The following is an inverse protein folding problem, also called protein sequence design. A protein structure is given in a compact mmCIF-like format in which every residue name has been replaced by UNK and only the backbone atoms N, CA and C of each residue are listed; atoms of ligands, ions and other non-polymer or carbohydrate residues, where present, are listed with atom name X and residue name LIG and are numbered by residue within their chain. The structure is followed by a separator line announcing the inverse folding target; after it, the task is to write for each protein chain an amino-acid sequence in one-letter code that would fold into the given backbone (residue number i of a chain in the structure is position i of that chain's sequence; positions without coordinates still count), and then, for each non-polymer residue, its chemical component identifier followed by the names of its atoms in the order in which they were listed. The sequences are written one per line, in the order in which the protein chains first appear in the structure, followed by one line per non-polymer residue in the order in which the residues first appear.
data_IF_797238894373
#
_entry.id   IF_797238894373
#
_cell.length_a   1.000
_cell.length_b   1.000
_cell.length_c   1.000
_cell.angle_alpha   90.00
_cell.angle_beta   90.00
_cell.angle_gamma   90.00
#
_symmetry.space_group_name_H-M   'P 1'
#
loop_
_entity.id
_entity.type
_entity.pdbx_description
1 polymer ?
#
# COMPACT_ATOMS: atom_id res chain seq x y z
N UNK A 1 7.54 12.83 8.61
CA UNK A 1 7.00 13.28 7.21
C UNK A 1 6.42 11.91 6.94
N UNK A 2 5.22 11.99 5.97
CA UNK A 2 5.38 10.42 5.63
C UNK A 2 5.73 10.51 4.50
N UNK A 3 5.37 9.09 3.10
CA UNK A 3 6.30 9.04 2.43
C UNK A 3 5.65 9.97 0.87
N UNK A 4 6.67 10.64 0.18
CA UNK A 4 6.46 11.41 -1.11
C UNK A 4 6.12 10.60 -1.93
N UNK A 5 6.26 9.34 -2.26
CA UNK A 5 5.68 8.55 -2.84
C UNK A 5 6.31 7.27 -2.75
N UNK A 6 5.40 6.16 -3.18
CA UNK A 6 5.95 4.90 -3.92
C UNK A 6 6.62 4.39 -4.74
N UNK A 7 7.56 3.86 -4.80
CA UNK A 7 8.27 4.04 -6.48
C UNK A 7 8.50 2.40 -6.58
N UNK A 8 8.62 2.16 -7.72
CA UNK A 8 9.84 0.80 -7.89
C UNK A 8 10.93 0.71 -8.59
N UNK A 9 12.02 0.12 -8.22
CA UNK A 9 13.20 0.05 -9.15
C UNK A 9 12.84 -0.94 -10.30
N UNK A 10 13.75 -0.03 -11.16
CA UNK A 10 13.47 -0.87 -12.72
C UNK A 10 14.68 -1.61 -13.13
N UNK A 11 15.90 -1.14 -12.34
CA UNK A 11 17.20 -1.65 -12.44
C UNK A 11 17.94 -1.82 -11.20
N UNK A 12 19.10 -2.56 -11.21
CA UNK A 12 19.86 -2.70 -9.87
C UNK A 12 20.86 -1.95 -9.80
N UNK A 13 20.78 -1.37 -8.71
CA UNK A 13 21.96 -0.67 -8.64
C UNK A 13 22.73 -1.15 -7.15
N UNK A 14 24.42 -1.22 -7.10
CA UNK A 14 25.10 -1.29 -5.83
C UNK A 14 25.81 0.16 -5.59
N UNK A 15 25.61 0.09 -4.43
CA UNK A 15 26.38 1.61 -3.31
C UNK A 15 27.77 1.54 -4.06
N UNK A 16 28.15 2.99 -4.24
CA UNK A 16 29.30 3.29 -4.80
C UNK A 16 30.22 4.06 -3.67
N UNK A 17 28.80 4.79 -2.80
CA UNK A 17 29.93 5.17 -1.70
C UNK A 17 28.63 5.25 -0.32
N UNK A 18 29.06 5.68 1.09
CA UNK A 18 28.54 5.58 2.09
C UNK A 18 27.26 6.50 1.86
N UNK A 19 25.86 5.78 2.61
CA UNK A 19 25.16 6.34 2.42
C UNK A 19 24.27 6.37 1.11
N UNK A 20 24.64 5.54 0.34
CA UNK A 20 23.90 5.36 -1.01
C UNK A 20 22.61 3.68 -0.88
N UNK A 21 21.86 3.76 -1.26
CA UNK A 21 20.85 2.06 -0.68
C UNK A 21 20.82 1.52 -2.01
N UNK A 22 21.27 0.40 -1.34
CA UNK A 22 21.24 -1.58 -2.55
C UNK A 22 19.90 -1.78 -3.14
N UNK A 23 19.47 -1.35 -3.77
CA UNK A 23 18.07 -1.48 -5.00
C UNK A 23 17.93 -2.53 -5.97
N UNK A 24 17.63 -3.78 -6.16
CA UNK A 24 17.26 -4.62 -7.42
C UNK A 24 15.80 -4.45 -7.80
N UNK A 25 15.99 -4.71 -9.02
CA UNK A 25 14.73 -4.85 -9.99
C UNK A 25 13.63 -5.05 -9.04
N UNK A 26 12.93 -4.60 -9.31
CA UNK A 26 11.39 -4.98 -8.71
C UNK A 26 11.08 -4.64 -7.32
N UNK A 27 12.15 -3.77 -6.72
CA UNK A 27 12.04 -4.01 -5.30
C UNK A 27 11.33 -2.39 -4.96
N UNK A 28 10.18 -2.76 -3.92
CA UNK A 28 9.60 -1.46 -3.72
C UNK A 28 10.08 -0.54 -2.56
N UNK A 29 10.17 0.58 -3.09
CA UNK A 29 10.84 1.82 -2.09
C UNK A 29 10.38 2.86 -1.62
N UNK A 30 10.02 3.55 -0.50
CA UNK A 30 9.42 4.60 0.17
C UNK A 30 10.58 6.00 -0.09
N UNK A 31 9.54 6.55 -1.37
CA UNK A 31 10.81 7.78 -1.20
C UNK A 31 10.43 8.81 -0.03
N UNK A 32 11.30 9.13 0.57
CA UNK A 32 11.17 10.23 1.68
C UNK A 32 11.64 11.51 1.47
N UNK A 33 13.15 11.97 0.10
CA UNK A 33 12.88 13.17 -0.46
C UNK A 33 13.23 12.99 -1.84
N UNK A 34 12.69 14.27 -2.51
CA UNK A 34 12.67 14.40 -3.81
C UNK A 34 13.69 15.57 -4.29
N UNK A 35 14.77 15.37 -3.78
CA UNK A 35 15.96 16.29 -4.60
C UNK A 35 16.22 16.64 -6.40
N UNK A 36 15.88 17.36 -6.22
CA UNK A 36 15.86 17.39 -8.38
C UNK A 36 16.91 18.17 -8.71
N UNK A 37 17.53 18.67 -7.87
CA UNK A 37 19.27 19.41 -8.21
C UNK A 37 19.96 18.21 -8.58
N UNK A 38 19.84 17.53 -7.66
CA UNK A 38 21.49 16.26 -7.72
C UNK A 38 20.85 14.65 -8.32
N UNK A 39 19.91 14.83 -8.66
CA UNK A 39 19.47 13.74 -9.29
C UNK A 39 19.05 12.58 -8.45
N UNK A 40 19.48 12.15 -7.31
CA UNK A 40 19.50 10.92 -6.43
C UNK A 40 18.32 11.58 -5.28
N UNK A 41 17.31 10.77 -4.88
CA UNK A 41 16.32 10.56 -3.60
C UNK A 41 16.94 9.46 -2.76
N UNK A 42 16.53 10.45 -1.61
CA UNK A 42 16.52 9.55 -0.34
C UNK A 42 15.08 8.42 -0.45
N UNK A 43 15.36 7.53 -0.24
CA UNK A 43 14.57 6.54 -0.03
C UNK A 43 14.77 5.52 1.23
N UNK A 44 13.67 4.68 1.33
CA UNK A 44 13.79 3.49 2.25
C UNK A 44 13.45 2.41 1.44
N UNK A 45 13.88 1.17 1.38
CA UNK A 45 13.69 -0.21 0.80
C UNK A 45 12.49 -0.84 1.77
N UNK A 46 11.63 -1.16 1.48
CA UNK A 46 10.99 -2.25 2.17
C UNK A 46 11.30 -3.62 2.46
N UNK A 47 11.61 -3.54 4.33
CA UNK A 47 12.17 -5.26 4.72
C UNK A 47 12.00 -5.94 3.70
N UNK A 48 12.38 -7.34 3.67
CA UNK A 48 12.00 -8.24 3.04
C UNK A 48 11.35 -9.45 4.34
N UNK A 49 10.88 -10.18 4.61
CA UNK A 49 10.54 -11.05 5.64
C UNK A 49 11.97 -11.92 6.28
N UNK A 50 13.13 -11.21 5.72
CA UNK A 50 14.66 -11.96 6.47
C UNK A 50 15.46 -11.58 6.74
N UNK A 51 15.33 -10.01 6.14
CA UNK A 51 16.00 -8.53 6.68
C UNK A 51 15.43 -7.72 7.84
N UNK A 52 16.25 -7.92 9.09
CA UNK A 52 15.92 -7.64 9.92
C UNK A 52 16.31 -5.97 10.03
N UNK A 53 16.53 -5.25 9.04
CA UNK A 53 16.54 -3.92 8.75
C UNK A 53 16.11 -3.56 7.74
N UNK A 54 15.29 -2.31 7.72
CA UNK A 54 15.00 -1.49 6.52
C UNK A 54 15.88 -0.39 5.97
N UNK A 55 16.68 -0.63 5.34
CA UNK A 55 17.82 0.39 5.45
C UNK A 55 17.41 1.88 4.13
N UNK A 56 17.79 2.91 4.69
CA UNK A 56 17.19 3.95 3.90
C UNK A 56 19.09 4.30 3.54
N UNK A 57 18.69 5.31 2.00
CA UNK A 57 19.73 5.89 1.76
C UNK A 57 19.30 6.79 0.17
N UNK A 58 20.37 7.09 -0.72
CA UNK A 58 20.25 7.60 -1.69
C UNK A 58 20.46 6.51 -3.17
N UNK A 59 18.76 6.78 -3.62
CA UNK A 59 18.83 6.05 -4.75
C UNK A 59 18.91 6.75 -6.30
N UNK A 60 19.44 6.57 -7.40
CA UNK A 60 19.40 7.44 -8.49
C UNK A 60 18.05 7.32 -8.90
N UNK A 61 17.45 8.47 -9.45
CA UNK A 61 15.82 8.96 -9.53
C UNK A 61 15.38 7.95 -10.64
N UNK A 62 16.83 7.78 -11.88
CA UNK A 62 16.67 7.03 -13.33
C UNK A 62 16.62 6.00 -13.10
N UNK A 63 16.61 5.02 -11.71
CA UNK A 63 16.36 3.79 -11.75
C UNK A 63 15.45 3.37 -10.85
N UNK A 64 14.33 4.17 -10.79
CA UNK A 64 13.24 4.00 -10.25
C UNK A 64 11.96 4.87 -11.01
N UNK A 65 10.76 3.90 -10.79
CA UNK A 65 9.38 4.60 -11.56
C UNK A 65 8.31 4.38 -10.20
N UNK A 66 7.28 5.59 -10.78
CA UNK A 66 6.15 5.62 -9.82
C UNK A 66 5.55 3.89 -9.65
N UNK A 67 5.16 3.31 -8.52
CA UNK A 67 4.53 2.04 -8.46
C UNK A 67 3.03 2.17 -8.79
N UNK A 68 2.51 1.03 -9.59
CA UNK A 68 1.45 1.24 -9.98
C UNK A 68 1.01 0.57 -9.17
N UNK A 69 -0.27 0.93 -8.47
CA UNK A 69 -1.37 0.29 -7.66
C UNK A 69 -1.55 -1.24 -7.76
N UNK A 70 -1.92 -2.15 -6.90
CA UNK A 70 -2.12 -2.83 -7.43
C UNK A 70 -3.78 -3.20 -6.91
N UNK A 71 -4.04 -2.74 -6.55
CA UNK A 71 -5.89 -2.36 -6.44
C UNK A 71 -6.20 -0.74 -5.80
N UNK A 72 -7.40 -1.05 -5.07
CA UNK A 72 -8.44 0.13 -4.16
C UNK A 72 -8.75 -1.01 -3.47
N UNK A 73 -8.92 0.43 -1.98
CA UNK A 73 -9.65 -0.42 -0.88
C UNK A 73 -10.56 0.80 -0.29
N UNK A 74 -11.65 0.79 0.13
CA UNK A 74 -12.87 1.48 0.75
C UNK A 74 -11.96 1.72 2.18
N UNK A 75 -12.29 2.89 3.09
CA UNK A 75 -11.84 3.14 4.42
C UNK A 75 -13.44 2.92 5.02
N UNK A 76 -13.46 1.93 5.61
CA UNK A 76 -14.11 1.42 6.62
C UNK A 76 -14.59 2.41 7.72
N UNK A 77 -13.55 3.07 7.90
CA UNK A 77 -13.06 4.05 9.39
C UNK A 77 -12.63 4.55 9.18
N UNK A 78 -12.76 6.39 9.50
CA UNK A 78 -11.52 7.02 9.77
C UNK A 78 -10.09 7.01 10.71
N UNK A 79 -9.00 7.16 10.18
CA UNK A 79 -7.88 6.89 10.40
C UNK A 79 -6.84 7.76 10.70
N UNK A 80 -6.35 8.74 11.75
CA UNK A 80 -5.61 9.55 12.38
C UNK A 80 -4.21 8.91 12.20
N UNK A 81 -2.82 9.35 11.38
CA UNK A 81 -1.51 8.77 11.02
C UNK A 81 -1.09 9.06 12.83
N UNK A 82 -0.42 8.00 13.42
CA UNK A 82 0.43 8.09 14.79
C UNK A 82 1.95 8.50 14.79
N UNK A 83 2.39 7.26 13.50
CA UNK A 83 3.52 7.64 13.29
C UNK A 83 3.73 8.61 11.71
N UNK A 84 4.97 9.01 11.55
CA UNK A 84 5.39 9.93 10.36
C UNK A 84 4.88 8.44 8.91
N UNK A 85 5.14 7.25 9.48
CA UNK A 85 4.82 6.15 8.25
C UNK A 85 3.54 5.71 7.87
N UNK A 86 2.70 6.64 8.45
CA UNK A 86 1.10 6.26 8.31
C UNK A 86 0.40 6.84 7.48
N UNK A 87 -0.80 6.59 7.24
CA UNK A 87 -1.36 7.56 6.29
C UNK A 87 -2.47 7.90 7.50
N UNK A 88 -3.05 8.93 7.10
CA UNK A 88 -4.63 9.58 7.51
C UNK A 88 -5.36 9.06 6.76
N UNK A 89 -7.02 8.83 7.19
CA UNK A 89 -7.58 9.14 5.87
C UNK A 89 -8.87 9.43 6.55
N UNK A 90 -10.19 9.70 5.70
CA UNK A 90 -11.32 10.07 5.96
C UNK A 90 -12.26 8.49 6.52
N UNK A 91 -13.44 8.17 6.58
CA UNK A 91 -14.41 7.35 6.61
C UNK A 91 -15.06 7.36 4.89
N UNK A 92 -14.99 6.44 4.52
CA UNK A 92 -15.74 6.08 3.35
C UNK A 92 -14.75 6.15 1.68
N UNK A 93 -12.77 7.22 2.31
CA UNK A 93 -12.10 7.37 1.32
C UNK A 93 -11.51 5.85 0.77
N UNK A 94 -11.46 6.34 -1.14
CA UNK A 94 -10.51 5.60 -1.97
C UNK A 94 -9.46 5.22 -1.73
N UNK A 95 -8.74 4.43 -1.47
CA UNK A 95 -7.29 4.28 -1.27
C UNK A 95 -6.54 2.87 -2.15
N UNK A 96 -5.70 3.71 -3.09
CA UNK A 96 -5.08 3.03 -4.38
C UNK A 96 -3.60 2.45 -3.30
N UNK A 97 -3.92 0.81 -3.36
CA UNK A 97 -3.50 -0.21 -2.60
C UNK A 97 -2.15 -0.33 -3.34
N UNK A 98 -1.00 -0.10 -2.67
CA UNK A 98 0.25 -0.55 -3.36
C UNK A 98 1.08 -1.87 -3.16
N UNK A 99 0.68 -2.70 -1.37
CA UNK A 99 1.02 -3.70 -0.88
C UNK A 99 0.57 -4.04 0.07
N UNK A 100 0.13 -5.26 -0.02
CA UNK A 100 -0.15 -6.02 1.14
C UNK A 100 0.48 -7.41 1.25
N UNK A 101 1.57 -7.48 1.59
CA UNK A 101 2.28 -8.74 1.96
C UNK A 101 2.25 -8.76 3.84
N UNK A 102 2.31 -7.64 4.62
CA UNK A 102 2.11 -7.72 5.77
C UNK A 102 0.42 -7.96 5.79
N UNK A 103 0.30 -8.64 7.28
CA UNK A 103 -1.49 -9.04 6.81
C UNK A 103 -2.44 -7.59 7.82
N UNK A 104 -1.42 -7.03 8.81
CA UNK A 104 -1.58 -6.17 9.80
C UNK A 104 -1.34 -4.86 9.27
N UNK A 105 -0.95 -4.50 7.97
CA UNK A 105 -0.22 -3.41 7.83
C UNK A 105 -0.38 -3.04 6.30
N UNK A 106 -1.26 -2.33 5.45
CA UNK A 106 -1.16 -2.26 4.17
C UNK A 106 -0.57 -1.00 3.68
N UNK A 107 0.14 -1.25 3.05
CA UNK A 107 0.66 -0.13 1.99
C UNK A 107 0.05 0.99 0.67
N UNK A 108 -0.72 2.23 0.99
CA UNK A 108 -1.42 2.85 0.35
C UNK A 108 -1.00 4.34 0.11
N UNK A 109 -2.00 4.76 -0.78
CA UNK A 109 -1.91 6.16 -1.28
C UNK A 109 -3.70 6.96 -1.04
N UNK A 110 -3.75 7.98 -0.91
CA UNK A 110 -4.63 8.95 -1.05
C UNK A 110 -4.34 9.93 -1.56
N UNK A 111 -4.54 10.61 -2.34
CA UNK A 111 -4.44 12.02 -3.57
C UNK A 111 -2.41 12.00 -3.60
N UNK A 112 -1.83 12.80 -2.98
CA UNK A 112 -0.71 12.86 -2.79
C UNK A 112 0.49 12.53 -1.40
N UNK A 113 -0.54 12.01 -0.69
CA UNK A 113 -0.22 11.08 0.51
C UNK A 113 0.28 9.66 0.33
N UNK A 114 1.27 9.29 1.02
CA UNK A 114 1.63 8.04 0.70
C UNK A 114 2.11 7.13 2.18
N UNK A 115 1.17 6.33 2.97
CA UNK A 115 1.71 5.31 4.32
C UNK A 115 1.36 4.23 4.38
N UNK A 116 1.70 3.92 5.70
CA UNK A 116 0.72 2.41 6.28
C UNK A 116 -0.47 2.59 6.81
N UNK A 117 -1.43 1.94 6.45
CA UNK A 117 -2.59 1.86 6.76
C UNK A 117 -3.32 0.30 7.41
N UNK A 118 -3.63 0.25 8.20
CA UNK A 118 -4.23 -1.04 9.77
C UNK A 118 -5.26 -1.72 8.55
N UNK A 119 -5.11 -3.08 8.22
CA UNK A 119 -5.71 -3.53 7.09
C UNK A 119 -7.74 -3.78 7.56
N UNK A 120 -7.85 -3.21 9.31
CA UNK A 120 -8.83 -3.82 9.60
C UNK A 120 -9.45 -2.22 9.80
N UNK A 121 -9.11 -1.27 9.05
CA UNK A 121 -10.00 -0.19 8.82
C UNK A 121 -10.02 0.18 7.46
N UNK A 122 -9.91 -1.39 6.30
CA UNK A 122 -10.09 -1.14 4.79
C UNK A 122 -10.36 -2.35 4.53
N UNK A 123 -11.76 -1.95 3.44
CA UNK A 123 -12.11 -3.18 2.69
C UNK A 123 -11.69 -2.99 1.11
N UNK A 124 -10.65 -3.94 1.22
CA UNK A 124 -9.95 -4.36 -0.25
C UNK A 124 -11.14 -4.69 -1.18
N UNK A 125 -11.04 -3.86 -2.32
CA UNK A 125 -12.15 -3.70 -3.70
C UNK A 125 -11.25 -4.87 -4.35
N UNK A 126 -11.48 -6.11 -4.34
CA UNK A 126 -10.44 -7.18 -5.24
C UNK A 126 -11.60 -6.73 -6.85
N UNK A 127 -10.80 -6.20 -7.74
CA UNK A 127 -11.06 -6.00 -8.99
C UNK A 127 -11.23 -7.64 -9.57
N UNK A 128 -11.92 -8.24 -8.72
CA UNK A 128 -12.21 -10.10 -9.70
C UNK A 128 -13.26 -9.10 -10.80
N UNK A 129 -12.11 -9.18 -12.51
CA UNK A 129 -12.72 -9.18 -13.47
C UNK A 129 -14.21 -9.56 -13.30
N UNK A 130 -14.95 -8.82 -13.97
CA UNK A 130 -16.72 -9.08 -13.73
C UNK A 130 -17.18 -10.90 -14.26
N UNK A 131 -17.04 -11.53 -13.41
CA UNK A 131 -17.89 -12.82 -13.52
C UNK A 131 -19.02 -12.08 -12.91
N UNK A 132 -20.31 -12.28 -14.18
CA UNK A 132 -21.27 -12.00 -13.93
C UNK A 132 -22.08 -13.33 -12.81
N UNK A 133 -21.98 -12.68 -11.54
CA UNK A 133 -22.84 -13.39 -10.45
C UNK A 133 -24.19 -13.51 -10.55
N UNK A 134 -24.81 -14.38 -11.46
CA UNK A 134 -25.95 -14.86 -11.23
C UNK A 134 -26.69 -15.34 -9.93
N UNK A 135 -27.29 -13.71 -9.65
CA UNK A 135 -27.96 -13.59 -8.43
C UNK A 135 -28.78 -14.70 -8.16
N UNK A 136 -28.70 -15.29 -7.29
CA UNK A 136 -29.59 -16.41 -6.55
C UNK A 136 -30.43 -15.22 -5.10
N UNK A 137 -31.80 -15.13 -5.76
CA UNK A 137 -32.52 -14.48 -4.52
C UNK A 137 -32.50 -15.49 -3.71
N UNK A 138 -32.16 -14.90 -2.34
CA UNK A 138 -32.35 -15.67 -1.24
C UNK A 138 -33.48 -15.78 -0.77
N UNK A 139 -33.14 -17.14 -0.43
CA UNK A 139 -35.11 -17.84 0.02
C UNK A 139 -35.64 -16.81 1.65
N UNK A 140 -36.52 -16.38 1.42
CA UNK A 140 -37.59 -15.44 2.76
C UNK A 140 -37.90 -16.75 3.30
N UNK A 141 -37.66 -15.94 4.83
CA UNK A 141 -37.92 -16.87 6.33
C UNK A 141 -38.50 -18.18 5.96
N UNK A 142 -38.49 -19.08 6.86
CA UNK A 142 -39.54 -20.31 6.86
C UNK A 142 -40.07 -19.30 8.22
N UNK A 143 -41.57 -19.83 7.99
CA UNK A 143 -42.59 -19.66 8.43
C UNK A 143 -42.33 -20.48 9.89
N UNK A 144 -42.24 -20.39 11.20
CA UNK A 144 -42.71 -21.22 12.28
C UNK A 144 -44.06 -22.15 11.81
N UNK A 145 -44.27 -23.38 12.78
CA UNK A 145 -45.56 -24.11 12.56
C UNK A 145 -46.42 -23.51 13.54
N UNK A 146 -47.58 -22.68 13.10
CA UNK A 146 -48.74 -23.34 14.33
C UNK A 146 -49.59 -24.15 14.72
N UNK A 147 -48.90 -25.08 15.99
CA UNK A 147 -49.60 -25.86 16.49
C UNK A 147 -50.89 -25.47 17.03
N UNK A 148 -51.93 -25.89 16.62
CA UNK A 148 -53.08 -26.25 17.06
C UNK A 148 -53.19 -27.38 16.93
N UNK A 149 -53.78 -28.32 18.91
CA UNK A 149 -54.98 -29.20 18.86
C UNK A 149 -54.43 -29.61 20.45
#
# INVERSE_FOLDING_TARGET
MGFLGVYRAIYDYEPQTEGELAIGEGNLLYVLDKNDDDGWWKAKKKAGTDDEDEPEGLVPNNYVEPATALGHARAIYEYTRQTDEELSFPEDAFLAIFDMSDPDWILAGLDEEFGFVPSNYVEVQNQELASPVRVAPYPLPTRLPRWRA
#
